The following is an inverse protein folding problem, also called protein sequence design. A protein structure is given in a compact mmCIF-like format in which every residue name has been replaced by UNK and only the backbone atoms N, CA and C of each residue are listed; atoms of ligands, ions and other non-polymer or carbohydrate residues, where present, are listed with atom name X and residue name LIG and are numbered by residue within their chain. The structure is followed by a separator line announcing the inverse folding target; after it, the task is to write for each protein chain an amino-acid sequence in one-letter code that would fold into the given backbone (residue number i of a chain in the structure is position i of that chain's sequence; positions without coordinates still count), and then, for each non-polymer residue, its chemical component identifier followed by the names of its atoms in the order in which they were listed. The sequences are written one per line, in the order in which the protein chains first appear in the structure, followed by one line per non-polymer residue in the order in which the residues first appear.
data_IF_797421734037
#
_entry.id   IF_797421734037
#
_cell.length_a   1.000
_cell.length_b   1.000
_cell.length_c   1.000
_cell.angle_alpha   90.00
_cell.angle_beta   90.00
_cell.angle_gamma   90.00
#
_symmetry.space_group_name_H-M   'P 1'
#
loop_
_entity.id
_entity.type
_entity.pdbx_description
1 polymer ?
#
# COMPACT_ATOMS: atom_id res chain seq x y z
N UNK A 1 12.31 11.94 16.33
CA UNK A 1 12.11 12.14 14.82
C UNK A 1 12.95 12.78 14.19
N UNK A 2 12.83 12.56 12.82
CA UNK A 2 13.42 12.96 11.92
C UNK A 2 13.37 14.17 10.95
N UNK A 3 13.93 14.81 10.29
CA UNK A 3 13.67 16.09 9.49
C UNK A 3 13.05 15.56 8.16
N UNK A 4 13.65 14.31 7.87
CA UNK A 4 13.25 13.41 6.68
C UNK A 4 13.21 12.45 6.55
N UNK A 5 12.03 11.69 6.14
CA UNK A 5 12.12 10.26 6.25
C UNK A 5 11.46 9.62 4.88
N UNK A 6 11.11 8.13 4.44
CA UNK A 6 11.01 7.65 3.30
C UNK A 6 10.26 6.41 3.39
N UNK A 7 9.23 6.28 3.01
CA UNK A 7 8.72 4.74 2.84
C UNK A 7 8.76 4.01 1.25
N UNK A 8 8.84 3.34 1.23
CA UNK A 8 8.63 2.61 -0.40
C UNK A 8 7.76 1.47 -0.20
N UNK A 9 6.96 1.25 -1.12
CA UNK A 9 6.03 0.13 -1.69
C UNK A 9 6.12 -0.06 -3.17
N UNK A 10 5.63 -1.17 -3.56
CA UNK A 10 5.81 -1.72 -4.82
C UNK A 10 4.23 -2.70 -5.44
N UNK A 11 4.12 -2.09 -6.92
CA UNK A 11 2.83 -3.24 -7.22
C UNK A 11 3.06 -4.48 -7.25
N UNK A 12 2.32 -4.93 -7.47
CA UNK A 12 1.74 -6.66 -7.60
C UNK A 12 0.85 -6.75 -8.85
N UNK A 13 1.66 -8.62 -8.73
CA UNK A 13 0.34 -9.11 -9.87
C UNK A 13 0.30 -10.42 -9.05
N UNK A 14 -0.92 -10.41 -8.76
CA UNK A 14 -1.82 -12.35 -8.63
C UNK A 14 -0.83 -12.97 -9.66
N UNK A 15 0.00 -14.30 -9.78
CA UNK A 15 0.70 -14.71 -10.80
C UNK A 15 0.01 -16.05 -10.94
N UNK A 16 -0.90 -16.61 -9.79
CA UNK A 16 -1.48 -17.69 -9.28
C UNK A 16 -2.77 -17.63 -8.84
N UNK A 17 -4.33 -18.39 -8.88
CA UNK A 17 -4.83 -17.90 -7.88
C UNK A 17 -5.79 -16.97 -7.33
N UNK A 18 -6.36 -15.93 -8.47
CA UNK A 18 -6.53 -14.61 -8.03
C UNK A 18 -7.98 -15.14 -7.65
N UNK A 19 -8.58 -16.07 -8.26
CA UNK A 19 -10.06 -16.61 -8.25
C UNK A 19 -10.11 -17.42 -6.41
N UNK A 20 -8.85 -18.48 -6.55
CA UNK A 20 -9.07 -19.48 -5.79
C UNK A 20 -8.41 -19.08 -4.07
N UNK A 21 -8.38 -17.85 -4.48
CA UNK A 21 -7.66 -17.57 -3.14
C UNK A 21 -8.73 -17.00 -2.16
N UNK A 22 -10.07 -16.35 -2.76
CA UNK A 22 -11.68 -16.24 -2.03
C UNK A 22 -12.22 -17.57 -1.22
N UNK A 23 -11.37 -18.47 -1.77
CA UNK A 23 -12.14 -19.99 -1.33
C UNK A 23 -11.49 -20.50 -0.30
N UNK A 24 -10.15 -19.95 -0.06
CA UNK A 24 -8.94 -20.65 0.81
C UNK A 24 -8.10 -21.77 0.37
N UNK A 25 -8.05 -21.40 -1.22
CA UNK A 25 -6.94 -22.50 -1.97
C UNK A 25 -5.44 -21.45 -1.95
N UNK A 26 -4.58 -21.95 -2.50
CA UNK A 26 -3.16 -20.63 -2.73
C UNK A 26 -3.30 -20.02 -3.31
N UNK A 27 -2.45 -19.07 -3.45
CA UNK A 27 -2.22 -17.90 -4.34
C UNK A 27 -1.05 -17.43 -4.07
N UNK A 28 -0.22 -17.06 -5.58
CA UNK A 28 1.16 -16.42 -5.77
C UNK A 28 0.85 -15.32 -5.97
N UNK A 29 1.78 -14.22 -5.48
CA UNK A 29 1.35 -12.76 -5.94
C UNK A 29 2.98 -12.43 -5.81
N UNK A 30 3.50 -11.80 -7.08
CA UNK A 30 4.57 -11.24 -7.09
C UNK A 30 5.02 -9.67 -6.86
N UNK A 31 6.07 -9.13 -6.50
CA UNK A 31 5.81 -7.60 -6.60
C UNK A 31 6.42 -7.39 -7.96
N UNK A 32 5.89 -6.49 -8.59
CA UNK A 32 6.85 -5.65 -9.57
C UNK A 32 7.40 -4.31 -9.42
N UNK A 33 9.27 -4.90 -8.99
CA UNK A 33 10.19 -3.85 -8.93
C UNK A 33 9.64 -2.46 -9.27
N UNK A 34 9.76 -2.29 -10.69
CA UNK A 34 9.73 -1.61 -11.53
C UNK A 34 8.52 -0.20 -11.69
N UNK A 35 7.91 -0.75 -10.61
CA UNK A 35 6.22 0.10 -10.71
C UNK A 35 6.54 0.45 -9.13
N UNK A 36 6.91 1.42 -8.09
CA UNK A 36 6.86 1.93 -7.05
C UNK A 36 5.88 2.95 -6.51
N UNK A 37 5.83 2.65 -5.49
CA UNK A 37 4.88 4.12 -4.59
C UNK A 37 6.37 4.65 -3.53
N UNK A 38 6.57 5.60 -3.92
CA UNK A 38 7.69 6.36 -2.70
C UNK A 38 6.41 7.70 -2.02
N UNK A 39 6.43 7.50 -0.61
CA UNK A 39 6.06 8.15 0.29
C UNK A 39 7.12 9.03 0.77
N UNK A 40 7.10 10.53 1.26
CA UNK A 40 8.81 10.94 1.97
C UNK A 40 7.72 12.61 2.59
N UNK A 41 8.10 11.49 3.80
CA UNK A 41 7.61 12.79 5.07
C UNK A 41 8.60 13.84 5.66
N UNK A 42 8.73 15.56 5.44
CA UNK A 42 9.44 16.33 5.83
C UNK A 42 9.01 16.78 7.07
N UNK A 43 9.16 17.24 7.85
CA UNK A 43 8.96 17.88 9.27
C UNK A 43 9.19 19.82 8.41
N UNK A 44 7.75 20.08 9.13
CA UNK A 44 7.77 21.86 8.46
C UNK A 44 7.89 22.46 9.59
N UNK A 45 7.31 23.64 10.16
CA UNK A 45 6.98 25.06 11.19
C UNK A 45 5.79 24.93 11.50
N UNK A 46 4.17 24.57 10.73
CA UNK A 46 3.09 24.79 10.61
C UNK A 46 1.97 23.47 9.39
N UNK A 47 1.03 23.27 10.13
CA UNK A 47 0.42 22.38 9.85
C UNK A 47 0.55 21.16 9.01
N UNK A 48 -0.54 20.08 8.44
CA UNK A 48 -0.14 19.11 7.55
C UNK A 48 -0.78 19.08 6.62
N UNK A 49 0.44 18.58 5.53
CA UNK A 49 -0.01 18.61 4.72
C UNK A 49 0.50 17.82 3.70
N UNK A 50 -0.47 17.21 2.10
CA UNK A 50 -0.07 15.80 1.41
C UNK A 50 -0.24 16.21 -0.14
N UNK A 51 1.19 16.26 -0.73
CA UNK A 51 1.25 16.48 -2.24
C UNK A 51 1.09 15.18 -3.01
N UNK A 52 -0.02 14.43 -3.31
CA UNK A 52 0.04 13.46 -4.38
C UNK A 52 -0.56 14.35 -5.61
N UNK A 53 -1.03 12.90 -6.95
CA UNK A 53 -1.03 13.16 -8.06
C UNK A 53 -2.71 13.73 -8.24
N UNK A 54 -3.65 13.35 -7.14
CA UNK A 54 -4.52 13.77 -7.03
C UNK A 54 -5.20 14.83 -6.00
N UNK A 55 -4.27 15.43 -5.33
CA UNK A 55 -4.60 16.41 -4.32
C UNK A 55 -3.31 17.12 -3.80
N UNK A 56 -3.29 18.14 -3.23
CA UNK A 56 -2.02 19.16 -2.84
C UNK A 56 -3.14 19.77 -2.20
N UNK A 57 -2.52 19.88 -0.76
CA UNK A 57 -3.40 20.78 0.19
C UNK A 57 -2.97 20.35 1.81
N UNK A 58 -3.83 20.75 2.48
CA UNK A 58 -3.70 20.50 3.64
C UNK A 58 -4.71 18.60 3.99
N UNK A 59 -4.32 18.40 5.05
CA UNK A 59 -4.83 16.57 5.12
C UNK A 59 -6.21 16.98 5.35
N UNK A 60 -6.90 17.80 6.20
CA UNK A 60 -8.32 17.97 6.68
C UNK A 60 -9.25 17.97 5.37
N UNK A 61 -8.43 18.84 4.27
CA UNK A 61 -9.48 19.17 3.12
C UNK A 61 -9.43 17.93 2.23
N UNK A 62 -8.58 16.68 1.91
CA UNK A 62 -8.68 15.96 1.43
C UNK A 62 -10.16 15.40 1.02
N UNK A 63 -10.44 15.42 -0.57
CA UNK A 63 -11.28 14.90 -1.01
C UNK A 63 -11.82 13.29 -0.43
N UNK A 64 -13.47 13.26 -0.50
CA UNK A 64 -13.59 11.58 -0.23
C UNK A 64 -12.71 10.50 -1.11
N UNK A 65 -12.66 10.94 -2.05
CA UNK A 65 -11.98 10.12 -3.62
C UNK A 65 -10.37 9.47 -2.70
N UNK A 66 -10.43 9.98 -1.64
CA UNK A 66 -8.82 9.57 -1.03
C UNK A 66 -9.26 9.28 0.58
N UNK A 67 -10.37 8.84 0.80
CA UNK A 67 -10.98 9.03 2.14
C UNK A 67 -10.02 7.19 2.99
N UNK A 68 -9.93 6.71 2.30
CA UNK A 68 -9.18 5.51 2.95
C UNK A 68 -7.35 6.30 3.24
N UNK A 69 -6.92 6.88 2.34
CA UNK A 69 -5.54 7.48 2.67
C UNK A 69 -6.13 8.52 4.19
N UNK A 70 -6.74 9.31 4.05
CA UNK A 70 -7.21 10.31 4.76
C UNK A 70 -7.29 9.71 6.60
N UNK A 71 -7.93 8.52 6.43
CA UNK A 71 -8.09 8.00 7.49
C UNK A 71 -6.96 7.73 7.75
N UNK A 72 -5.98 6.62 7.11
CA UNK A 72 -5.08 5.72 7.47
C UNK A 72 -3.43 6.93 8.14
N UNK A 73 -3.84 8.29 7.93
CA UNK A 73 -3.15 9.09 8.44
C UNK A 73 -3.61 9.90 9.82
N UNK A 74 -5.20 10.13 10.01
CA UNK A 74 -5.17 10.13 11.13
C UNK A 74 -4.82 8.98 12.15
N UNK A 75 -5.12 7.66 11.84
CA UNK A 75 -4.93 6.56 12.85
C UNK A 75 -3.51 6.73 13.46
N UNK A 76 -2.79 6.85 12.18
CA UNK A 76 -0.81 6.63 12.05
C UNK A 76 -0.73 8.00 13.04
N UNK A 77 -1.07 9.38 12.61
CA UNK A 77 -0.97 10.88 13.85
C UNK A 77 -1.23 10.41 15.12
N UNK A 78 -2.90 9.45 15.44
CA UNK A 78 -3.01 9.07 16.87
C UNK A 78 -2.00 8.12 17.43
N UNK A 79 -1.92 7.10 16.64
CA UNK A 79 -1.27 6.30 17.30
C UNK A 79 0.54 6.48 17.83
N UNK A 80 0.96 7.31 17.22
CA UNK A 80 2.38 7.45 17.30
C UNK A 80 1.91 8.96 18.17
N UNK A 81 1.23 9.37 18.29
CA UNK A 81 0.98 11.01 18.92
C UNK A 81 1.52 12.45 18.45
N UNK A 82 1.47 12.23 17.11
CA UNK A 82 1.57 13.16 16.19
C UNK A 82 0.45 13.82 15.98
N UNK A 83 -0.46 13.99 16.71
CA UNK A 83 -1.73 15.01 16.09
C UNK A 83 -0.85 16.62 15.78
N UNK A 84 -0.07 16.88 17.07
CA UNK A 84 0.69 18.61 16.75
C UNK A 84 1.59 18.18 16.03
N UNK A 85 2.11 17.27 15.30
CA UNK A 85 3.36 17.50 15.05
C UNK A 85 2.89 17.79 13.13
N UNK A 86 3.90 18.99 12.78
CA UNK A 86 3.52 19.57 11.82
C UNK A 86 4.67 18.62 10.43
N UNK A 87 3.82 18.35 9.32
CA UNK A 87 4.32 17.93 8.32
C UNK A 87 3.99 17.79 6.91
N UNK A 88 5.28 18.11 6.22
CA UNK A 88 4.65 17.53 4.49
C UNK A 88 4.71 16.24 4.08
N UNK A 89 3.95 15.41 3.44
CA UNK A 89 4.36 14.37 2.92
C UNK A 89 3.93 14.23 1.28
N UNK A 90 4.58 14.17 1.02
CA UNK A 90 5.20 13.90 -0.24
C UNK A 90 4.63 12.45 -0.98
N UNK A 91 3.27 12.28 -1.99
CA UNK A 91 3.62 10.13 -2.55
C UNK A 91 3.35 10.95 -3.77
N UNK A 92 4.70 9.58 -4.28
CA UNK A 92 4.91 9.74 -5.36
C UNK A 92 4.83 8.28 -6.09
N UNK A 93 3.39 7.94 -7.17
CA UNK A 93 3.63 6.60 -7.45
C UNK A 93 3.57 6.48 -9.01
N UNK A 94 4.40 5.09 -9.44
CA UNK A 94 4.33 4.66 -10.74
C UNK A 94 3.21 3.99 -11.24
N UNK A 95 2.25 3.41 -10.00
CA UNK A 95 1.08 2.27 -10.29
C UNK A 95 0.21 3.76 -11.55
N UNK A 96 -0.75 3.25 -12.19
CA UNK A 96 -2.02 3.32 -13.09
C UNK A 96 -3.27 3.56 -12.07
N UNK A 97 -3.68 3.83 -12.34
CA UNK A 97 -5.06 3.92 -11.21
C UNK A 97 -5.79 3.09 -11.51
N UNK A 98 -6.58 2.40 -11.05
CA UNK A 98 -7.80 1.29 -10.85
C UNK A 98 -7.22 -0.16 -11.89
N UNK A 99 -6.23 -0.53 -11.93
CA UNK A 99 -5.77 -2.22 -12.97
C UNK A 99 -5.10 -2.77 -12.16
N UNK A 100 -6.27 -3.47 -10.57
CA UNK A 100 -5.78 -4.39 -10.24
C UNK A 100 -4.30 -4.83 -9.91
N UNK A 101 -3.72 -3.84 -9.11
CA UNK A 101 -2.28 -3.92 -9.11
C UNK A 101 -1.67 -3.75 -7.60
N UNK A 102 -3.16 -4.13 -6.82
CA UNK A 102 -3.00 -3.83 -5.15
C UNK A 102 -2.33 -2.06 -5.01
N UNK A 103 -2.80 -0.58 -5.85
CA UNK A 103 -2.44 0.57 -5.69
C UNK A 103 -2.62 1.05 -4.23
N UNK A 104 -3.89 0.73 -3.90
CA UNK A 104 -4.15 1.14 -2.60
C UNK A 104 -3.39 0.75 -1.66
N UNK A 105 -3.54 -0.49 -1.35
CA UNK A 105 -2.45 -0.94 -0.20
C UNK A 105 -0.78 -0.75 -0.42
N UNK A 106 -0.22 -0.67 -2.05
CA UNK A 106 1.04 -0.56 -1.90
C UNK A 106 1.30 1.59 -1.51
N UNK A 107 0.09 2.31 -1.86
CA UNK A 107 0.08 3.01 -1.05
C UNK A 107 0.24 3.47 0.25
N UNK A 108 -0.69 3.08 0.96
CA UNK A 108 -1.08 2.85 2.30
C UNK A 108 0.47 2.44 2.98
N UNK A 109 1.28 1.47 2.29
CA UNK A 109 2.39 0.78 3.11
C UNK A 109 3.19 1.59 2.66
N UNK A 110 3.33 1.96 1.74
CA UNK A 110 4.37 3.62 1.25
C UNK A 110 4.12 4.09 2.38
N UNK A 111 3.51 4.72 3.12
CA UNK A 111 2.70 5.79 4.08
C UNK A 111 3.24 5.51 5.66
N UNK A 112 2.75 4.33 5.55
CA UNK A 112 3.26 3.47 7.06
C UNK A 112 4.17 3.55 7.45
N UNK A 113 5.46 3.11 6.24
CA UNK A 113 6.88 2.97 6.31
C UNK A 113 7.26 4.11 6.57
N UNK A 114 6.73 5.45 6.11
CA UNK A 114 7.38 6.99 5.81
C UNK A 114 7.34 6.94 7.48
N UNK A 115 5.93 6.91 7.53
CA UNK A 115 5.25 7.46 9.55
C UNK A 115 6.43 6.44 10.06
N UNK A 116 6.53 5.87 10.21
CA UNK A 116 6.99 5.12 11.37
C UNK A 116 8.70 5.41 11.54
N UNK A 117 9.36 5.58 9.83
CA UNK A 117 10.86 6.21 9.63
C UNK A 117 10.33 7.58 10.29
N UNK A 118 9.94 8.13 9.62
CA UNK A 118 9.89 9.48 10.51
C UNK A 118 9.89 9.87 11.73
N UNK A 119 9.28 8.70 12.53
CA UNK A 119 8.62 8.91 14.21
C UNK A 119 10.18 8.00 15.13
N UNK A 120 10.71 7.55 13.88
CA UNK A 120 11.92 6.92 14.53
C UNK A 120 11.41 5.60 15.68
N UNK A 121 10.22 4.81 15.06
CA UNK A 121 9.47 3.69 16.58
C UNK A 121 9.34 2.18 15.30
N UNK A 122 9.96 1.25 15.88
CA UNK A 122 9.93 0.23 15.05
C UNK A 122 8.84 -0.35 14.73
N UNK A 123 8.82 -0.99 13.18
CA UNK A 123 7.61 -1.57 12.70
C UNK A 123 7.95 -2.73 12.11
N UNK A 124 7.30 -3.95 12.38
CA UNK A 124 6.95 -5.00 12.72
C UNK A 124 6.20 -5.37 11.08
N UNK A 125 6.39 -6.68 10.48
CA UNK A 125 5.52 -6.95 9.44
C UNK A 125 3.53 -7.13 9.86
N UNK A 126 3.83 -7.45 11.14
CA UNK A 126 2.18 -7.89 11.43
C UNK A 126 1.57 -6.28 11.77
N UNK A 127 2.25 -5.35 12.13
CA UNK A 127 1.50 -4.49 12.45
C UNK A 127 1.35 -3.34 11.03
N UNK A 128 2.73 -3.59 10.63
CA UNK A 128 2.02 -2.95 8.76
C UNK A 128 0.97 -3.61 7.99
N UNK A 129 0.96 -5.14 8.52
CA UNK A 129 -0.40 -5.55 7.64
C UNK A 129 -1.38 -5.21 8.31
N UNK A 130 -1.49 -4.59 9.80
CA UNK A 130 -3.00 -4.20 10.49
C UNK A 130 -3.30 -2.75 10.18
N UNK A 131 -2.15 -2.06 9.87
CA UNK A 131 -2.06 -0.81 9.80
C UNK A 131 -3.03 -0.93 8.01
N UNK A 132 -2.40 -1.21 6.97
CA UNK A 132 -2.62 -1.33 6.07
C UNK A 132 -4.09 -2.10 5.41
N UNK A 133 -4.76 -2.80 6.07
CA UNK A 133 -5.83 -3.22 6.50
C UNK A 133 -7.02 -2.14 6.79
N UNK A 134 -6.55 -0.76 7.08
CA UNK A 134 -7.75 0.22 7.91
C UNK A 134 -8.23 0.92 6.16
N UNK A 135 -6.72 0.91 5.45
CA UNK A 135 -7.28 1.77 4.29
C UNK A 135 -7.68 0.88 3.27
N UNK A 136 -7.67 -0.38 3.27
CA UNK A 136 -8.51 -1.17 2.39
C UNK A 136 -9.34 -2.08 2.86
N UNK A 137 -9.82 -1.71 3.76
CA UNK A 137 -11.55 -1.76 4.38
C UNK A 137 -12.27 -0.45 3.78
N UNK A 138 -11.72 0.53 3.83
CA UNK A 138 -12.50 1.68 3.50
C UNK A 138 -12.47 1.93 1.94
N UNK A 139 -11.37 1.59 1.20
CA UNK A 139 -11.37 1.59 0.19
C UNK A 139 -12.04 0.13 -0.61
N UNK A 140 -11.93 -0.68 -0.39
CA UNK A 140 -12.68 -2.01 -0.80
C UNK A 140 -14.03 -2.54 0.14
N UNK A 141 -14.10 -1.88 1.47
CA UNK A 141 -14.97 -2.68 2.52
C UNK A 141 -14.68 -4.09 2.71
N UNK A 142 -14.15 -5.11 2.01
CA UNK A 142 -14.25 -6.46 2.25
C UNK A 142 -12.65 -7.23 1.81
N UNK A 143 -11.53 -6.63 2.42
CA UNK A 143 -10.18 -7.23 1.31
C UNK A 143 -10.08 -8.44 1.96
N UNK A 144 -9.81 -9.08 0.53
CA UNK A 144 -8.74 -10.85 0.54
C UNK A 144 -8.05 -10.61 1.74
N UNK A 145 -6.88 -9.60 2.19
CA UNK A 145 -5.76 -9.38 2.63
C UNK A 145 -4.14 -9.68 1.94
N UNK A 146 -4.51 -10.27 0.56
CA UNK A 146 -3.98 -10.57 -0.28
C UNK A 146 -3.16 -9.49 -1.14
N UNK A 147 -3.57 -8.51 -0.88
CA UNK A 147 -2.71 -7.19 -1.51
C UNK A 147 -1.74 -6.32 -0.66
N UNK A 148 -2.34 -6.49 0.28
CA UNK A 148 -1.65 -5.41 1.62
C UNK A 148 -0.42 -6.63 2.42
N UNK A 149 -0.66 -7.92 2.29
CA UNK A 149 0.11 -8.98 2.20
C UNK A 149 1.62 -8.79 1.28
N UNK A 150 1.04 -8.76 -0.08
CA UNK A 150 1.79 -8.37 -1.40
C UNK A 150 3.07 -7.51 -1.23
N UNK A 151 1.91 -6.32 -1.00
CA UNK A 151 2.77 -4.99 -1.12
C UNK A 151 3.63 -4.74 0.38
N UNK A 152 3.23 -5.61 1.22
CA UNK A 152 3.94 -5.51 2.52
C UNK A 152 5.59 -6.39 1.89
N UNK A 153 5.71 -7.12 0.89
CA UNK A 153 6.84 -7.99 0.62
C UNK A 153 7.72 -7.46 -0.36
N UNK A 154 9.04 -7.43 0.03
CA UNK A 154 9.94 -7.19 -1.51
C UNK A 154 10.00 -8.23 -2.22
N UNK A 155 9.45 -9.34 -1.45
CA UNK A 155 9.89 -11.03 -2.47
C UNK A 155 8.23 -11.86 -2.48
N UNK A 156 8.68 -12.50 -3.90
CA UNK A 156 7.20 -13.25 -3.63
C UNK A 156 6.67 -13.79 -2.66
N UNK A 157 5.02 -13.75 -2.50
CA UNK A 157 4.22 -14.43 -1.45
C UNK A 157 3.67 -15.94 -1.68
N UNK A 158 3.60 -17.13 -1.22
CA UNK A 158 2.78 -17.82 -1.10
C UNK A 158 1.68 -17.64 -0.28
N UNK A 159 0.30 -17.55 -0.58
CA UNK A 159 -0.77 -16.97 0.65
C UNK A 159 -2.24 -18.01 0.40
N UNK A 160 -2.37 -18.38 1.68
CA UNK A 160 -3.76 -18.92 1.66
C UNK A 160 -4.22 -18.27 2.75
N UNK A 161 -5.61 -17.65 2.47
CA UNK A 161 -6.50 -16.70 3.22
C UNK A 161 -6.61 -17.33 4.84
N UNK A 162 -6.35 -16.40 6.01
CA UNK A 162 -5.91 -16.86 7.28
C UNK A 162 -4.97 -18.15 7.56
N UNK A 163 -4.45 -18.42 6.76
CA UNK A 163 -3.40 -20.15 7.38
C UNK A 163 -2.04 -19.60 6.96
N UNK A 164 -1.66 -19.03 6.05
CA UNK A 164 0.13 -19.00 5.14
C UNK A 164 0.31 -17.60 4.16
N UNK A 165 0.98 -17.22 4.80
CA UNK A 165 1.40 -15.35 4.45
C UNK A 165 3.22 -15.76 4.29
N UNK A 166 3.94 -16.58 3.44
CA UNK A 166 5.15 -16.69 3.61
C UNK A 166 5.69 -16.22 1.97
N UNK A 167 6.84 -15.60 2.73
CA UNK A 167 7.73 -15.06 1.92
C UNK A 167 8.56 -16.39 0.77
N UNK A 168 8.38 -15.96 -0.40
CA UNK A 168 9.00 -17.60 -1.04
C UNK A 168 10.12 -17.36 -1.37
N UNK A 169 11.43 -17.84 -1.38
CA UNK A 169 11.96 -17.57 -2.44
C UNK A 169 12.50 -17.82 -4.07
N UNK A 170 12.69 -16.46 -4.85
CA UNK A 170 11.83 -16.50 -5.69
C UNK A 170 13.07 -16.63 -6.83
N UNK A 171 13.89 -17.62 -7.53
CA UNK A 171 15.13 -16.94 -8.55
C UNK A 171 14.78 -17.43 -9.65
N UNK A 172 14.79 -16.45 -10.45
CA UNK A 172 14.24 -16.20 -11.94
C UNK A 172 15.53 -15.29 -12.46
N UNK A 173 16.85 -15.78 -12.81
CA UNK A 173 17.82 -14.78 -13.19
C UNK A 173 17.68 -14.87 -14.56
N UNK A 174 16.98 -15.27 -15.81
CA UNK A 174 16.63 -14.92 -17.07
C UNK A 174 15.68 -14.89 -17.84
N UNK A 175 14.88 -14.26 -16.75
CA UNK A 175 13.18 -14.43 -16.78
C UNK A 175 12.46 -13.31 -17.23
N UNK A 176 11.66 -12.96 -18.36
CA UNK A 176 11.13 -11.72 -18.33
C UNK A 176 9.40 -12.11 -18.89
N UNK A 177 8.84 -10.96 -17.50
CA UNK A 177 7.23 -10.90 -17.30
C UNK A 177 7.09 -9.55 -18.11
N UNK A 178 6.22 -9.58 -18.79
CA UNK A 178 5.75 -8.98 -20.11
C UNK A 178 4.38 -8.70 -19.15
N UNK A 179 4.01 -7.55 -18.88
CA UNK A 179 2.56 -7.48 -18.20
C UNK A 179 1.65 -6.22 -19.09
N UNK A 180 0.75 -6.65 -20.11
CA UNK A 180 -0.38 -6.21 -20.70
C UNK A 180 -1.30 -5.52 -20.25
N UNK A 181 -1.88 -4.58 -20.21
CA UNK A 181 -3.61 -3.41 -19.92
C UNK A 181 -3.93 -3.51 -21.00
N UNK A 182 -5.42 -4.22 -20.84
CA UNK A 182 -6.47 -4.17 -21.64
C UNK A 182 -6.55 -2.91 -21.74
N UNK A 183 -6.45 -1.76 -21.02
CA UNK A 183 -7.46 -0.47 -21.18
C UNK A 183 -8.99 -0.78 -20.71
N UNK A 184 -9.44 -1.97 -20.67
CA UNK A 184 -10.40 -1.88 -20.11
C UNK A 184 -10.69 -1.84 -18.71
N UNK A 185 -11.48 -1.45 -18.15
CA UNK A 185 -11.78 -1.33 -16.42
C UNK A 185 -12.59 -2.79 -16.18
N UNK A 186 -11.71 -3.54 -15.49
CA UNK A 186 -11.97 -4.48 -14.89
C UNK A 186 -13.39 -4.32 -13.45
N UNK A 187 -14.78 -5.05 -13.88
CA UNK A 187 -15.85 -4.86 -12.88
C UNK A 187 -15.82 -6.29 -12.33
N UNK A 188 -14.92 -6.01 -11.01
CA UNK A 188 -14.83 -7.73 -9.95
C UNK A 188 -16.76 -8.26 -9.77
N UNK A 189 -17.18 -7.50 -10.00
CA UNK A 189 -18.97 -7.80 -9.41
C UNK A 189 -19.37 -8.60 -10.84
N UNK A 190 -18.79 -8.34 -11.77
CA UNK A 190 -19.58 -9.54 -13.01
C UNK A 190 -18.81 -10.76 -13.45
N UNK A 191 -18.06 -10.51 -12.99
CA UNK A 191 -16.43 -11.87 -12.85
C UNK A 191 -16.99 -13.34 -12.36
N UNK A 192 -17.82 -12.86 -11.46
CA UNK A 192 -18.26 -13.97 -10.53
C UNK A 192 -19.63 -14.28 -10.49
#
# INVERSE_FOLDING_TARGET
MKEKATGKSYAKIIWFGEHSVVYGKPAIAIPIYSVDVTATIRRINAGQNIHCRYFDGPVDQMAENLRGIKTLIDHLTNLLGAKDVAFDLTIESKLPSERGMGSSAATAIAVIRAFFAFFEVSLTRDMLLKLAEIEEKITHGNPSGLDSATASSSMPIWFIKNEINEQIDFNLPTSSLVIADSGIKGKTSEAV
#
